data_IF_662530135810
#
_entry.id   IF_662530135810
#
_cell.length_a   1.000
_cell.length_b   1.000
_cell.length_c   1.000
_cell.angle_alpha   90.00
_cell.angle_beta   90.00
_cell.angle_gamma   90.00
#
_symmetry.space_group_name_H-M   'P 1'
#
loop_
_entity.id
_entity.type
_entity.pdbx_description
1 polymer ?
#
# COMPACT_ATOMS: atom_id res chain seq x y z
N UNK A 1 1.17 -4.48 17.52
CA UNK A 1 0.48 -5.41 16.72
C UNK A 1 -0.98 -4.64 16.01
N UNK A 2 -1.31 -5.63 14.99
CA UNK A 2 -2.18 -4.93 14.15
C UNK A 2 -3.41 -4.34 14.89
N UNK A 3 -4.60 -4.55 15.92
CA UNK A 3 -4.88 -3.82 16.89
C UNK A 3 -4.21 -2.54 17.44
N UNK A 4 -2.67 -2.29 17.42
CA UNK A 4 -2.36 -0.91 17.90
C UNK A 4 -2.51 0.07 16.63
N UNK A 5 -1.90 -0.76 15.40
CA UNK A 5 -1.76 -0.35 14.55
C UNK A 5 -3.24 0.54 14.04
N UNK A 6 -4.16 -0.05 14.00
CA UNK A 6 -5.16 -0.20 13.52
C UNK A 6 -5.88 1.12 14.50
N UNK A 7 -5.84 0.96 15.67
CA UNK A 7 -5.78 2.75 16.57
C UNK A 7 -5.09 3.92 15.93
N UNK A 8 -4.22 3.39 15.78
CA UNK A 8 -3.18 4.47 15.26
C UNK A 8 -3.73 5.14 13.95
N UNK A 9 -4.22 4.14 13.15
CA UNK A 9 -4.47 4.50 11.58
C UNK A 9 -5.92 5.46 12.08
N UNK A 10 -6.99 5.13 12.95
CA UNK A 10 -8.25 5.63 13.05
C UNK A 10 -8.16 7.34 13.90
N UNK A 11 -6.25 6.90 14.76
CA UNK A 11 -6.59 8.65 15.21
C UNK A 11 -6.22 9.29 14.35
N UNK A 12 -5.12 9.22 13.25
CA UNK A 12 -4.30 9.63 12.48
C UNK A 12 -5.66 10.24 11.32
N UNK A 13 -6.53 9.50 11.06
CA UNK A 13 -7.58 10.14 10.56
C UNK A 13 -8.58 10.83 11.55
N UNK A 14 -8.79 10.86 12.42
CA UNK A 14 -9.39 12.15 13.11
C UNK A 14 -8.70 12.98 13.35
N UNK A 15 -7.65 13.22 13.81
CA UNK A 15 -6.51 14.28 13.95
C UNK A 15 -5.99 14.96 12.50
N UNK A 16 -6.44 14.50 11.13
CA UNK A 16 -5.81 14.94 10.06
C UNK A 16 -7.48 15.64 9.70
N UNK A 17 -8.69 15.10 9.94
CA UNK A 17 -9.39 15.46 9.63
C UNK A 17 -10.38 16.91 10.42
N UNK A 18 -9.87 16.73 11.89
CA UNK A 18 -10.07 17.66 12.46
C UNK A 18 -8.85 18.99 12.64
N UNK A 19 -7.80 18.66 12.90
CA UNK A 19 -7.03 19.79 12.49
C UNK A 19 -6.35 20.13 11.36
N UNK A 20 -6.28 18.98 10.74
CA UNK A 20 -5.55 19.26 9.30
C UNK A 20 -6.33 19.65 8.05
N UNK A 21 -7.71 20.43 8.38
CA UNK A 21 -8.06 21.13 7.76
C UNK A 21 -8.94 20.38 6.18
N UNK A 22 -9.72 19.13 7.26
CA UNK A 22 -10.35 18.03 6.51
C UNK A 22 -9.19 17.04 5.83
N UNK A 23 -8.34 16.67 6.08
CA UNK A 23 -7.08 16.32 5.58
C UNK A 23 -6.15 16.08 4.57
N UNK A 24 -6.13 17.65 4.23
CA UNK A 24 -5.40 19.04 3.87
C UNK A 24 -3.84 18.96 4.33
N UNK A 25 -3.84 18.91 5.53
CA UNK A 25 -2.47 18.48 6.28
C UNK A 25 -2.67 17.05 7.13
N UNK A 26 -1.15 16.56 6.94
CA UNK A 26 -0.63 15.52 7.71
C UNK A 26 -0.51 16.02 9.08
N UNK A 27 -1.03 16.13 9.87
CA UNK A 27 -1.27 16.65 11.45
C UNK A 27 -0.22 15.67 12.60
N UNK A 28 -1.08 14.38 11.81
CA UNK A 28 -0.76 12.87 12.59
C UNK A 28 0.63 12.58 12.54
N UNK A 29 1.21 12.90 11.56
CA UNK A 29 2.95 12.33 11.93
C UNK A 29 3.68 13.12 12.50
N UNK A 30 3.28 15.02 12.63
CA UNK A 30 3.85 15.82 13.10
C UNK A 30 4.04 15.36 14.81
N UNK A 31 2.65 14.79 15.25
CA UNK A 31 2.70 14.04 16.36
C UNK A 31 3.04 13.02 16.79
N UNK A 32 3.68 12.39 15.67
CA UNK A 32 4.65 11.56 15.87
C UNK A 32 3.58 9.79 15.56
N UNK A 33 2.55 9.93 14.95
CA UNK A 33 1.53 8.74 14.81
C UNK A 33 2.49 8.33 13.47
N UNK A 34 3.00 6.89 13.30
CA UNK A 34 3.45 6.94 12.02
C UNK A 34 2.14 6.00 11.59
N UNK A 35 2.52 6.44 9.73
CA UNK A 35 1.34 5.59 9.63
C UNK A 35 1.34 4.13 8.90
N UNK A 36 0.63 3.30 9.20
CA UNK A 36 0.69 1.85 9.14
C UNK A 36 0.51 1.48 7.42
N UNK A 37 1.05 1.09 6.78
CA UNK A 37 0.71 0.78 5.60
C UNK A 37 0.32 -0.74 5.22
N UNK A 38 -1.03 -1.30 5.95
CA UNK A 38 -1.30 -2.43 6.16
C UNK A 38 -2.30 -2.75 4.71
N UNK A 39 -2.43 -3.39 4.25
CA UNK A 39 -3.56 -4.06 3.22
C UNK A 39 -4.41 -5.29 3.57
N UNK A 40 -5.46 -5.57 2.31
CA UNK A 40 -6.01 -6.82 2.74
C UNK A 40 -5.16 -7.69 2.41
N UNK A 41 -4.38 -7.83 1.70
CA UNK A 41 -3.09 -9.09 0.66
C UNK A 41 -2.15 -9.54 2.49
N UNK A 42 -1.81 -8.30 3.01
CA UNK A 42 -0.94 -8.58 3.93
C UNK A 42 -1.83 -9.44 5.45
N UNK A 43 -3.01 -9.21 5.55
CA UNK A 43 -4.24 -10.28 6.62
C UNK A 43 -4.04 -10.99 5.91
N UNK A 44 -4.50 -11.41 4.65
CA UNK A 44 -4.28 -13.02 4.18
C UNK A 44 -3.35 -13.57 4.45
N UNK A 45 -1.89 -13.17 4.23
CA UNK A 45 -0.57 -13.68 4.41
C UNK A 45 -0.35 -13.97 5.85
N UNK A 46 -0.56 -13.09 7.12
CA UNK A 46 -0.97 -13.30 8.37
C UNK A 46 -1.63 -14.54 8.66
N UNK A 47 -2.85 -14.77 8.03
CA UNK A 47 -3.35 -15.87 8.08
C UNK A 47 -3.07 -17.49 7.66
N UNK A 48 -1.66 -17.19 7.14
CA UNK A 48 -1.05 -18.21 6.18
C UNK A 48 -1.37 -18.66 4.33
N UNK A 49 -2.34 -17.73 3.92
CA UNK A 49 -2.42 -17.60 2.44
C UNK A 49 -1.10 -17.14 1.99
N UNK A 50 -0.75 -18.20 0.91
CA UNK A 50 0.67 -18.09 0.14
C UNK A 50 0.32 -16.89 -0.63
N UNK A 51 1.65 -16.22 -1.06
CA UNK A 51 1.42 -15.09 -2.06
C UNK A 51 1.14 -15.51 -3.82
N UNK A 52 1.67 -17.25 -3.96
CA UNK A 52 1.49 -17.35 -4.87
C UNK A 52 2.38 -17.11 -6.45
N UNK A 53 1.73 -17.00 -7.89
CA UNK A 53 2.35 -16.34 -8.94
C UNK A 53 2.31 -15.13 -8.28
N UNK A 54 4.27 -15.07 -8.99
CA UNK A 54 3.95 -12.85 -9.23
C UNK A 54 2.68 -12.64 -10.70
N UNK A 55 2.10 -11.22 -10.64
CA UNK A 55 1.96 -10.95 -11.39
C UNK A 55 2.26 -9.82 -11.81
N UNK A 56 2.06 -9.14 -12.90
CA UNK A 56 1.75 -7.41 -12.86
C UNK A 56 0.59 -7.05 -13.58
N UNK A 57 -0.38 -6.07 -12.92
CA UNK A 57 -1.57 -5.42 -13.27
C UNK A 57 -1.25 -4.95 -13.95
N UNK A 58 -2.05 -4.79 -14.77
CA UNK A 58 -2.33 -2.90 -15.68
C UNK A 58 -2.72 -2.36 -15.15
N UNK A 59 -2.06 -1.30 -14.82
CA UNK A 59 -1.68 0.39 -14.32
C UNK A 59 -1.96 0.20 -12.66
N UNK A 60 -1.95 -0.99 -12.35
CA UNK A 60 -1.68 -1.13 -10.63
C UNK A 60 -0.49 -1.67 -10.05
N UNK A 61 0.37 -2.28 -11.43
CA UNK A 61 1.75 -2.83 -11.35
C UNK A 61 1.91 -4.17 -10.53
N UNK A 62 3.03 -4.26 -9.79
CA UNK A 62 3.68 -5.34 -9.28
C UNK A 62 2.55 -5.93 -8.07
N UNK A 63 2.30 -7.31 -8.11
CA UNK A 63 1.15 -7.98 -7.27
C UNK A 63 1.28 -9.66 -7.65
N UNK A 64 0.72 -10.45 -6.86
CA UNK A 64 0.61 -11.34 -6.92
C UNK A 64 -0.72 -12.10 -6.95
N UNK A 65 -0.95 -13.67 -6.72
CA UNK A 65 -2.13 -14.29 -7.01
C UNK A 65 -2.84 -14.42 -5.97
N UNK A 66 -2.46 -14.02 -4.52
CA UNK A 66 -2.97 -13.28 -3.17
C UNK A 66 -3.63 -11.89 -3.23
N UNK A 67 -2.80 -11.20 -3.70
CA UNK A 67 -2.47 -9.51 -3.80
C UNK A 67 -3.13 -8.57 -4.32
N UNK A 68 -3.30 -9.81 -5.60
CA UNK A 68 -4.53 -9.15 -6.79
C UNK A 68 -5.95 -9.05 -5.94
N UNK A 69 -6.58 -10.46 -5.94
CA UNK A 69 -7.61 -9.94 -5.51
C UNK A 69 -8.50 -9.15 -4.27
N UNK A 70 -7.23 -9.60 -3.58
CA UNK A 70 -7.27 -8.26 -2.16
C UNK A 70 -7.35 -7.00 -2.54
N UNK A 71 -7.13 -7.12 -2.99
CA UNK A 71 -6.85 -5.09 -3.58
C UNK A 71 -8.62 -4.50 -3.97
N UNK A 72 -9.50 -5.83 -4.21
CA UNK A 72 -10.80 -5.37 -4.31
C UNK A 72 -11.45 -5.27 -2.96
N UNK A 73 -11.47 -5.58 -1.83
CA UNK A 73 -11.75 -4.69 -0.22
C UNK A 73 -11.07 -3.57 0.01
N UNK A 74 -9.67 -3.82 -0.17
CA UNK A 74 -8.91 -2.37 0.01
C UNK A 74 -9.75 -1.20 -0.74
N UNK A 75 -9.83 -1.62 -2.02
CA UNK A 75 -10.66 -0.48 -2.82
C UNK A 75 -11.77 0.24 -2.45
N UNK A 76 -12.43 -0.41 -1.92
CA UNK A 76 -13.68 0.01 -0.82
C UNK A 76 -13.50 0.78 0.13
N UNK A 77 -12.36 0.76 0.82
CA UNK A 77 -11.71 1.47 2.20
C UNK A 77 -10.78 2.78 1.52
N UNK A 78 -10.32 2.96 0.36
CA UNK A 78 -10.04 4.17 0.36
C UNK A 78 -11.34 5.40 -0.07
N UNK A 79 -11.23 6.51 -0.14
CA UNK A 79 -11.68 7.71 -0.25
C UNK A 79 -12.67 7.43 -1.76
N UNK A 80 -12.06 6.55 -2.41
CA UNK A 80 -12.66 7.25 -3.79
C UNK A 80 -13.80 6.49 -4.28
N UNK A 81 -14.64 5.47 -4.03
CA UNK A 81 -15.72 5.07 -3.93
C UNK A 81 -16.64 5.70 -3.44
N UNK A 82 -16.62 6.67 -2.50
CA UNK A 82 -17.37 7.36 -1.65
C UNK A 82 -17.58 9.01 -2.22
N UNK A 83 -16.54 9.28 -3.62
CA UNK A 83 -17.02 10.49 -3.74
C UNK A 83 -18.08 10.69 -5.09
N UNK A 84 -18.95 10.96 -5.01
CA UNK A 84 -20.52 10.87 -6.29
C UNK A 84 -20.33 11.96 -7.55
N UNK A 85 -19.33 13.08 -6.88
CA UNK A 85 -19.11 14.00 -8.41
C UNK A 85 -17.86 12.59 -9.26
N UNK A 86 -18.31 12.25 -10.56
CA UNK A 86 -17.27 11.42 -11.13
C UNK A 86 -16.30 12.12 -11.58
N UNK A 87 -16.19 12.94 -11.81
CA UNK A 87 -14.91 13.67 -13.02
C UNK A 87 -13.82 14.04 -11.65
N UNK A 88 -14.33 14.38 -10.49
CA UNK A 88 -13.41 14.60 -9.48
C UNK A 88 -12.86 13.48 -9.32
N UNK A 89 -13.51 12.39 -8.93
CA UNK A 89 -12.81 11.03 -8.61
C UNK A 89 -12.19 10.13 -9.46
N UNK A 90 -11.93 10.54 -11.04
CA UNK A 90 -11.52 10.31 -11.90
C UNK A 90 -10.19 10.82 -12.11
N UNK A 91 -10.13 11.99 -11.39
CA UNK A 91 -9.12 12.77 -11.54
C UNK A 91 -7.72 12.60 -10.41
N UNK A 92 -8.85 12.36 -9.29
CA UNK A 92 -8.03 11.59 -8.04
C UNK A 92 -7.10 10.53 -8.68
N UNK A 93 -8.09 9.23 -9.16
CA UNK A 93 -7.60 8.07 -9.38
C UNK A 93 -6.27 8.56 -10.51
N UNK A 94 -6.32 9.26 -11.47
CA UNK A 94 -5.71 9.32 -12.45
C UNK A 94 -4.26 9.91 -11.78
N UNK A 95 -4.28 10.89 -10.59
CA UNK A 95 -3.47 11.45 -9.93
C UNK A 95 -2.89 10.03 -9.09
N UNK A 96 -3.73 9.43 -8.32
CA UNK A 96 -3.07 8.45 -7.74
C UNK A 96 -2.17 7.33 -8.71
N UNK A 97 -2.58 7.04 -9.50
CA UNK A 97 -1.85 6.18 -11.02
C UNK A 97 -0.52 6.67 -10.73
N UNK A 98 -0.95 8.26 -11.36
CA UNK A 98 0.85 8.68 -12.08
C UNK A 98 2.00 8.73 -10.73
N UNK A 99 1.17 9.11 -9.34
CA UNK A 99 2.06 9.07 -8.55
C UNK A 99 2.90 7.95 -8.06
N UNK A 100 1.72 6.68 -8.12
CA UNK A 100 2.77 5.18 -7.85
C UNK A 100 3.41 4.98 -8.83
N UNK A 101 3.41 5.16 -10.22
CA UNK A 101 4.06 5.61 -10.65
C UNK A 101 5.59 5.99 -11.33
N UNK A 102 5.40 6.94 -10.77
CA UNK A 102 6.58 8.10 -10.32
C UNK A 102 7.26 7.86 -9.31
N UNK A 103 6.85 6.98 -8.33
CA UNK A 103 7.19 6.54 -7.02
C UNK A 103 8.65 5.14 -7.75
N UNK A 104 8.33 4.58 -8.76
CA UNK A 104 8.85 3.54 -9.17
C UNK A 104 9.94 3.94 -9.96
N UNK A 105 10.13 5.01 -10.89
CA UNK A 105 10.66 5.49 -11.86
C UNK A 105 12.28 5.44 -11.26
N UNK A 106 12.60 5.62 -9.94
CA UNK A 106 13.92 6.29 -9.76
C UNK A 106 14.83 4.44 -9.25
N UNK A 107 13.54 3.79 -8.91
CA UNK A 107 14.35 2.42 -8.47
C UNK A 107 14.42 1.47 -9.72
N UNK A 108 13.30 2.10 -10.75
CA UNK A 108 13.58 1.49 -12.21
C UNK A 108 15.51 1.98 -12.87
N UNK A 109 15.58 3.30 -12.66
CA UNK A 109 16.90 3.50 -12.81
C UNK A 109 18.36 3.12 -12.53
N UNK A 110 18.28 2.89 -11.38
CA UNK A 110 19.12 2.25 -10.24
C UNK A 110 19.45 0.46 -10.39
N UNK A 111 18.26 -0.31 -11.49
CA UNK A 111 18.57 -1.71 -11.63
C UNK A 111 19.65 -1.66 -13.61
N UNK A 112 20.65 -2.23 -12.91
CA UNK A 112 21.68 -2.62 -14.10
C UNK A 112 21.11 -4.26 -14.10
N UNK A 113 20.50 -4.74 -15.04
CA UNK A 113 20.30 -6.14 -15.46
C UNK A 113 18.55 -6.36 -16.25
N UNK A 114 18.33 -7.61 -15.70
CA UNK A 114 16.54 -7.98 -15.93
C UNK A 114 16.03 -7.26 -15.10
N UNK A 115 15.46 -6.35 -15.31
CA UNK A 115 13.97 -5.29 -14.52
C UNK A 115 13.18 -6.40 -13.81
N UNK A 116 12.83 -6.99 -14.70
CA UNK A 116 11.06 -7.68 -14.26
C UNK A 116 12.05 -8.40 -13.25
N UNK A 117 13.11 -9.43 -13.30
CA UNK A 117 13.68 -10.15 -12.26
C UNK A 117 13.53 -9.74 -11.02
N UNK A 118 14.56 -8.27 -11.34
CA UNK A 118 14.50 -7.63 -10.17
C UNK A 118 13.38 -7.01 -9.28
N UNK A 119 12.30 -6.14 -10.26
CA UNK A 119 11.29 -6.00 -9.44
C UNK A 119 10.28 -6.93 -8.92
N UNK A 120 10.21 -8.41 -9.85
CA UNK A 120 9.79 -9.12 -9.06
C UNK A 120 9.90 -9.69 -7.60
N UNK A 121 11.33 -9.86 -7.55
CA UNK A 121 12.26 -10.38 -6.11
C UNK A 121 12.32 -9.30 -5.00
N UNK A 122 12.15 -8.22 -5.58
CA UNK A 122 11.86 -7.12 -4.81
C UNK A 122 10.56 -6.83 -4.33
N UNK A 123 9.67 -7.18 -4.99
CA UNK A 123 8.27 -6.92 -4.72
C UNK A 123 7.57 -8.13 -3.77
N UNK A 124 8.28 -9.61 -3.80
CA UNK A 124 8.10 -10.72 -3.28
C UNK A 124 8.64 -10.33 -1.84
N UNK A 125 10.02 -10.29 -1.47
CA UNK A 125 10.64 -9.82 -0.50
C UNK A 125 9.70 -8.74 0.27
N UNK A 126 9.53 -7.66 0.18
CA UNK A 126 9.01 -6.45 0.84
C UNK A 126 7.75 -6.91 0.75
N UNK A 127 7.07 -7.57 0.54
CA UNK A 127 5.10 -7.84 1.03
C UNK A 127 5.81 -9.58 2.00
N UNK A 128 6.70 -10.70 1.80
CA UNK A 128 7.46 -11.32 2.94
C UNK A 128 7.47 -10.48 4.47
N UNK A 129 8.49 -9.65 4.04
CA UNK A 129 8.73 -8.87 5.28
C UNK A 129 7.50 -8.06 5.69
N UNK A 130 6.32 -7.43 5.59
CA UNK A 130 5.35 -6.64 5.31
C UNK A 130 4.33 -7.60 6.07
N UNK A 131 4.08 -8.83 5.67
CA UNK A 131 3.28 -9.80 6.05
C UNK A 131 4.14 -10.84 7.68
N UNK A 132 4.74 -10.19 7.96
CA UNK A 132 5.81 -10.94 9.16
C UNK A 132 5.45 -9.52 10.42
N UNK A 133 5.36 -8.29 9.14
CA UNK A 133 5.58 -7.25 10.68
C UNK A 133 7.46 -6.66 11.03
N UNK A 134 7.94 -7.29 9.91
CA UNK A 134 9.26 -6.77 9.56
C UNK A 134 9.99 -7.34 10.91
N UNK A 135 9.45 -8.83 11.29
CA UNK A 135 10.13 -10.10 12.25
C UNK A 135 11.10 -10.88 10.44
N UNK A 136 11.74 -10.90 10.69
CA UNK A 136 13.24 -11.21 10.01
C UNK A 136 13.58 -12.27 10.10
N UNK A 137 13.69 -13.58 10.08
CA UNK A 137 14.01 -14.43 11.08
C UNK A 137 15.45 -14.51 10.19
N UNK A 138 16.56 -14.24 11.09
CA UNK A 138 18.07 -14.50 10.52
C UNK A 138 18.45 -16.17 10.53
N UNK A 139 17.63 -16.41 9.60
CA UNK A 139 18.51 -18.02 8.68
C UNK A 139 20.05 -17.80 8.78
N UNK A 140 21.09 -17.54 9.57
CA UNK A 140 22.26 -17.38 9.55
C UNK A 140 22.81 -18.60 10.46
#
# INVERSE_FOLDING_TARGET
GKIHDAGVDTSRLLFNTTLGGLGFFDVATRMGLQRSDEDFGQTLGAWGVQSGPYLVLPLLGPSSLRDAPAKIPDSYLTPYPHIDHVPTRNVLRGVNVVDTRASLLDAERMVSGDKYIFIRNAYLQNREFRVRDGDVEDDF
#
